data_IF_757200453536
#
_entry.id   IF_757200453536
#
_cell.length_a   1.000
_cell.length_b   1.000
_cell.length_c   1.000
_cell.angle_alpha   90.00
_cell.angle_beta   90.00
_cell.angle_gamma   90.00
#
_symmetry.space_group_name_H-M   'P 1'
#
loop_
_entity.id
_entity.type
_entity.pdbx_description
1 polymer ?
#
# COMPACT_ATOMS: atom_id res chain seq x y z
N UNK A 1 -12.65 -28.63 44.28
CA UNK A 1 -12.20 -27.52 43.51
C UNK A 1 -11.18 -27.65 42.65
N UNK A 2 -11.48 -27.83 41.26
CA UNK A 2 -10.51 -28.19 40.06
C UNK A 2 -10.10 -26.82 39.41
N UNK A 3 -8.71 -26.32 39.61
CA UNK A 3 -8.23 -25.19 38.55
C UNK A 3 -8.87 -25.43 36.81
N UNK A 4 -10.31 -24.57 36.63
CA UNK A 4 -10.12 -25.00 35.28
C UNK A 4 -8.82 -24.29 34.19
N UNK A 5 -8.13 -25.17 33.40
CA UNK A 5 -6.98 -25.00 32.43
C UNK A 5 -7.59 -23.60 31.44
N UNK A 6 -7.08 -22.88 31.22
CA UNK A 6 -7.58 -22.09 30.19
C UNK A 6 -7.32 -22.54 28.66
N UNK A 7 -8.43 -22.38 27.97
CA UNK A 7 -7.78 -22.91 26.24
C UNK A 7 -7.13 -22.13 25.82
N UNK A 8 -6.03 -23.02 25.42
CA UNK A 8 -4.91 -22.58 24.20
C UNK A 8 -6.13 -22.17 23.13
N UNK A 9 -5.84 -20.88 22.79
CA UNK A 9 -6.35 -20.46 21.70
C UNK A 9 -5.18 -21.32 20.67
N UNK A 10 -5.45 -22.60 19.74
CA UNK A 10 -5.12 -23.11 18.82
C UNK A 10 -5.57 -22.59 17.49
N UNK A 11 -4.81 -21.62 16.96
CA UNK A 11 -4.93 -20.87 15.60
C UNK A 11 -4.05 -22.00 15.03
N UNK A 12 -4.60 -22.63 13.93
CA UNK A 12 -4.71 -23.38 12.97
C UNK A 12 -2.99 -23.25 12.29
N UNK A 13 -1.90 -23.40 12.26
CA UNK A 13 -1.05 -23.11 11.37
C UNK A 13 -1.36 -23.11 9.73
N UNK A 14 -2.15 -22.83 9.15
CA UNK A 14 -2.72 -22.96 7.79
C UNK A 14 -1.57 -22.49 6.95
N UNK A 15 -0.89 -23.30 6.18
CA UNK A 15 0.50 -22.54 5.07
C UNK A 15 -0.40 -21.64 4.23
N UNK A 16 0.32 -20.24 4.80
CA UNK A 16 0.53 -19.21 4.34
C UNK A 16 1.05 -19.73 3.16
N UNK A 17 0.88 -18.45 2.15
CA UNK A 17 2.00 -18.19 1.19
C UNK A 17 2.60 -17.37 1.75
N UNK A 18 3.39 -17.98 2.73
CA UNK A 18 4.27 -16.78 3.32
C UNK A 18 5.49 -15.77 1.99
N UNK A 19 5.02 -15.07 1.80
CA UNK A 19 5.91 -14.34 1.75
C UNK A 19 6.67 -13.99 3.11
N UNK A 20 7.69 -14.41 3.19
CA UNK A 20 8.73 -14.87 3.99
C UNK A 20 9.44 -13.61 4.61
N UNK A 21 8.12 -12.56 5.31
CA UNK A 21 8.54 -11.80 5.88
C UNK A 21 9.07 -11.99 7.36
N UNK A 22 10.05 -11.60 7.53
CA UNK A 22 10.80 -11.25 8.64
C UNK A 22 9.58 -11.27 9.95
N UNK A 23 10.17 -12.20 11.25
CA UNK A 23 9.22 -12.26 12.04
C UNK A 23 9.27 -11.29 13.21
N UNK A 24 10.53 -10.41 12.99
CA UNK A 24 10.83 -8.78 13.58
C UNK A 24 9.88 -7.87 13.00
N UNK A 25 8.81 -6.85 13.95
CA UNK A 25 8.02 -6.41 13.86
C UNK A 25 9.01 -5.34 12.74
N UNK A 26 10.06 -4.80 13.27
CA UNK A 26 10.86 -3.65 12.72
C UNK A 26 11.18 -3.72 11.62
N UNK A 27 11.53 -4.93 10.99
CA UNK A 27 12.37 -5.39 10.11
C UNK A 27 11.09 -5.73 8.93
N UNK A 28 9.80 -5.94 9.05
CA UNK A 28 8.59 -6.33 8.32
C UNK A 28 8.52 -5.17 7.68
N UNK A 29 8.37 -3.77 8.59
CA UNK A 29 7.45 -2.61 8.53
C UNK A 29 8.82 -2.07 7.52
N UNK A 30 10.42 -2.01 7.83
CA UNK A 30 11.16 -1.62 6.52
C UNK A 30 10.46 -2.09 5.08
N UNK A 31 10.55 -3.19 5.85
CA UNK A 31 10.29 -3.97 4.18
C UNK A 31 8.82 -3.32 3.55
N UNK A 32 7.88 -3.29 4.12
CA UNK A 32 7.10 -2.78 3.91
C UNK A 32 7.17 -1.25 3.19
N UNK A 33 7.69 -0.61 3.98
CA UNK A 33 8.12 1.28 3.32
C UNK A 33 8.95 0.72 1.83
N UNK A 34 10.13 -0.55 1.73
CA UNK A 34 10.81 -0.55 0.58
C UNK A 34 10.32 -0.86 -0.42
N UNK A 35 8.77 -1.92 -0.12
CA UNK A 35 8.16 -2.73 -1.56
C UNK A 35 7.13 -1.68 -1.86
N UNK A 36 6.51 -0.59 -1.22
CA UNK A 36 5.68 0.44 -1.44
C UNK A 36 6.25 1.54 -1.89
N UNK A 37 7.20 1.98 -1.75
CA UNK A 37 8.38 2.67 -2.19
C UNK A 37 8.68 2.12 -4.25
N UNK A 38 9.01 1.10 -4.26
CA UNK A 38 9.76 0.66 -5.33
C UNK A 38 8.26 0.60 -6.07
N UNK A 39 6.91 -0.25 -5.59
CA UNK A 39 6.18 -0.01 -6.32
C UNK A 39 5.82 1.55 -6.62
N UNK A 40 5.61 2.55 -6.02
CA UNK A 40 6.02 4.44 -6.44
C UNK A 40 6.45 4.23 -7.43
N UNK A 41 7.88 4.00 -7.62
CA UNK A 41 8.81 4.58 -8.91
C UNK A 41 8.11 3.76 -9.78
N UNK A 42 8.06 2.47 -9.87
CA UNK A 42 7.67 1.48 -10.98
C UNK A 42 6.42 2.19 -11.78
N UNK A 43 5.25 2.80 -10.59
CA UNK A 43 4.19 3.53 -11.30
C UNK A 43 4.24 5.23 -12.06
N UNK A 44 5.35 5.25 -11.06
CA UNK A 44 5.66 6.87 -12.28
C UNK A 44 6.04 6.79 -12.98
N UNK A 45 7.51 5.76 -13.42
CA UNK A 45 8.16 5.70 -14.35
C UNK A 45 7.37 5.23 -15.22
N UNK A 46 6.36 4.60 -15.47
CA UNK A 46 5.73 3.95 -16.11
C UNK A 46 4.88 4.86 -16.89
N UNK A 47 3.99 5.88 -16.10
CA UNK A 47 2.92 7.05 -16.50
C UNK A 47 3.92 7.69 -17.19
N UNK A 48 4.66 8.34 -16.74
CA UNK A 48 5.56 9.52 -17.36
C UNK A 48 6.02 8.59 -18.66
N UNK A 49 6.63 8.03 -18.37
CA UNK A 49 6.82 7.01 -19.77
C UNK A 49 6.11 7.11 -20.94
N UNK A 50 4.57 6.56 -20.57
CA UNK A 50 3.38 7.18 -21.50
C UNK A 50 3.32 8.38 -21.81
N UNK A 51 3.06 9.32 -20.71
CA UNK A 51 3.75 10.75 -21.31
C UNK A 51 4.53 11.54 -22.26
N UNK A 52 5.86 11.00 -22.05
CA UNK A 52 6.95 11.36 -23.06
C UNK A 52 6.73 10.37 -23.92
N UNK A 53 6.39 9.36 -23.94
CA UNK A 53 5.77 8.94 -25.89
C UNK A 53 4.31 9.89 -26.31
N UNK A 54 3.81 10.48 -25.40
CA UNK A 54 2.97 11.54 -26.40
C UNK A 54 3.13 12.63 -26.15
N UNK A 55 4.12 12.92 -25.34
CA UNK A 55 4.68 14.16 -25.38
C UNK A 55 6.07 14.29 -25.02
N UNK A 56 6.80 13.85 -26.71
CA UNK A 56 8.49 13.69 -26.51
C UNK A 56 8.97 15.03 -26.10
N UNK A 57 10.44 14.71 -25.37
CA UNK A 57 11.14 15.96 -24.88
C UNK A 57 11.69 16.67 -25.84
N UNK A 58 11.99 17.84 -26.03
CA UNK A 58 12.91 18.59 -27.02
C UNK A 58 14.18 17.74 -27.36
N UNK A 59 14.85 17.51 -27.96
CA UNK A 59 15.97 16.62 -28.57
C UNK A 59 17.28 17.68 -28.23
N UNK A 60 18.19 17.86 -27.70
CA UNK A 60 19.34 18.27 -27.52
C UNK A 60 19.33 19.15 -26.05
N UNK A 61 18.10 19.20 -25.16
CA UNK A 61 18.26 19.83 -24.11
C UNK A 61 19.21 19.57 -23.47
N UNK A 62 20.39 20.39 -22.93
CA UNK A 62 21.45 19.81 -21.73
C UNK A 62 20.16 20.26 -20.38
N UNK A 63 20.08 19.00 -19.68
CA UNK A 63 19.69 18.90 -18.90
C UNK A 63 20.23 19.26 -17.19
N UNK A 64 21.65 19.65 -17.42
CA UNK A 64 22.67 19.62 -16.28
C UNK A 64 22.36 22.00 -16.59
N UNK A 65 22.02 22.53 -18.03
CA UNK A 65 22.20 23.87 -18.22
C UNK A 65 20.96 24.28 -17.50
N UNK A 66 20.67 25.26 -16.39
CA UNK A 66 19.22 24.93 -15.75
C UNK A 66 18.17 26.28 -16.98
N UNK A 67 19.61 27.03 -17.95
CA UNK A 67 18.67 27.67 -18.47
C UNK A 67 18.05 27.29 -19.65
N UNK A 68 18.27 25.80 -20.05
CA UNK A 68 17.78 25.26 -20.81
C UNK A 68 16.63 24.20 -20.32
N UNK A 69 16.57 24.04 -19.01
CA UNK A 69 15.76 23.63 -18.62
C UNK A 69 14.49 24.68 -18.22
N UNK A 70 14.78 25.38 -17.81
CA UNK A 70 13.47 26.41 -17.65
C UNK A 70 12.70 26.82 -18.57
N UNK A 71 13.21 27.22 -20.11
CA UNK A 71 13.29 27.25 -21.02
C UNK A 71 11.83 26.05 -21.96
N UNK A 72 12.74 24.99 -21.46
CA UNK A 72 11.59 23.88 -21.64
C UNK A 72 10.51 23.75 -21.06
N UNK A 73 10.65 23.54 -19.59
CA UNK A 73 9.61 24.02 -18.86
C UNK A 73 8.56 24.83 -19.04
N UNK A 74 9.07 25.98 -19.37
CA UNK A 74 8.24 27.08 -19.65
C UNK A 74 7.11 26.64 -20.95
N UNK A 75 7.84 26.03 -21.82
CA UNK A 75 7.23 25.98 -23.42
C UNK A 75 6.47 24.24 -23.14
N UNK A 76 6.51 23.67 -22.04
CA UNK A 76 6.25 22.36 -22.06
C UNK A 76 4.52 22.60 -22.35
N UNK A 77 4.50 21.80 -22.95
CA UNK A 77 2.39 21.40 -23.07
C UNK A 77 1.98 21.49 -21.45
N UNK A 78 0.68 21.70 -21.21
CA UNK A 78 -0.04 21.74 -19.87
C UNK A 78 -0.35 20.32 -20.01
N UNK A 79 -1.07 19.70 -21.26
CA UNK A 79 -1.11 18.46 -20.83
C UNK A 79 0.46 17.83 -20.70
N UNK A 80 1.25 17.72 -20.94
CA UNK A 80 2.78 16.69 -20.33
C UNK A 80 2.86 17.36 -19.02
N UNK A 81 2.56 17.48 -18.26
CA UNK A 81 2.89 18.23 -16.98
C UNK A 81 1.68 17.37 -16.30
N UNK A 82 0.87 17.93 -16.58
CA UNK A 82 -0.49 17.23 -16.26
C UNK A 82 -0.35 15.03 -16.04
N UNK A 83 0.12 14.63 -16.91
CA UNK A 83 0.80 13.58 -16.79
C UNK A 83 1.78 12.92 -15.87
N UNK A 84 2.62 14.28 -15.57
CA UNK A 84 3.27 13.93 -14.03
C UNK A 84 2.52 14.29 -12.79
N UNK A 85 1.42 15.18 -12.74
CA UNK A 85 0.79 15.02 -11.69
C UNK A 85 0.40 14.07 -11.46
N UNK A 86 -0.19 13.42 -12.36
CA UNK A 86 -1.08 12.11 -12.36
C UNK A 86 -0.09 11.05 -11.79
N UNK A 87 1.39 10.74 -13.04
CA UNK A 87 2.37 9.92 -12.75
C UNK A 87 2.41 9.82 -10.94
N UNK A 88 2.80 10.62 -9.78
CA UNK A 88 2.82 11.29 -8.65
C UNK A 88 1.97 11.14 -7.89
N UNK A 89 0.84 11.38 -8.46
CA UNK A 89 -0.65 10.75 -7.54
C UNK A 89 -1.23 9.08 -7.50
N UNK A 90 -1.44 8.43 -8.86
CA UNK A 90 -0.88 7.18 -8.43
C UNK A 90 0.30 6.76 -8.05
N UNK A 91 2.03 7.10 -8.20
CA UNK A 91 3.02 6.32 -8.13
C UNK A 91 2.41 6.36 -6.16
N UNK A 92 1.99 7.53 -5.24
CA UNK A 92 1.75 7.53 -3.82
C UNK A 92 0.92 6.46 -3.53
N UNK A 93 -0.62 6.97 -4.52
CA UNK A 93 -1.92 6.09 -4.04
C UNK A 93 -1.17 4.77 -4.06
N UNK A 94 -0.50 3.76 -5.06
CA UNK A 94 -0.30 2.69 -5.16
C UNK A 94 0.88 2.02 -4.15
N UNK A 95 1.69 2.97 -3.65
CA UNK A 95 3.11 2.83 -3.13
C UNK A 95 2.27 2.50 -1.10
N UNK A 96 1.44 3.61 -1.06
CA UNK A 96 0.56 3.64 0.30
C UNK A 96 -0.15 2.55 0.47
N UNK A 97 -1.11 2.19 -0.95
CA UNK A 97 -1.75 1.05 -0.86
C UNK A 97 -0.98 -0.30 -0.27
N UNK A 98 0.31 -0.54 -0.78
CA UNK A 98 1.16 -1.64 -0.65
C UNK A 98 2.17 -1.60 0.46
N UNK A 99 2.36 -0.38 1.09
CA UNK A 99 2.65 -0.18 2.39
C UNK A 99 1.79 -0.41 3.37
N UNK A 100 0.22 0.25 3.32
CA UNK A 100 -0.33 -0.37 4.27
C UNK A 100 -0.85 -1.74 4.72
N UNK A 101 -1.31 -2.67 3.80
CA UNK A 101 -1.66 -3.86 3.42
C UNK A 101 0.04 -4.56 4.17
N UNK A 102 1.03 -4.61 3.95
CA UNK A 102 2.13 -5.25 4.34
C UNK A 102 2.41 -4.29 6.15
N UNK A 103 2.22 -3.69 6.12
CA UNK A 103 2.86 -2.84 7.65
C UNK A 103 2.23 -3.07 8.60
N UNK A 104 0.85 -4.16 8.71
CA UNK A 104 0.52 -4.98 9.74
C UNK A 104 -0.48 -3.80 10.63
N UNK A 105 0.20 -4.09 12.53
CA UNK A 105 -0.11 -3.26 13.55
C UNK A 105 0.64 -2.14 12.99
N UNK A 106 2.09 -1.68 12.20
CA UNK A 106 2.23 -0.09 12.62
C UNK A 106 2.00 0.21 10.94
N UNK A 107 1.02 -0.39 10.21
CA UNK A 107 0.54 0.64 9.11
C UNK A 107 0.12 2.18 8.66
N UNK A 108 0.40 2.16 9.64
CA UNK A 108 0.09 4.28 9.89
C UNK A 108 1.35 4.76 9.89
N UNK A 109 2.30 4.20 10.79
CA UNK A 109 3.69 4.42 10.83
C UNK A 109 4.16 4.06 9.07
N UNK A 110 4.64 2.99 8.93
CA UNK A 110 4.72 2.77 7.48
C UNK A 110 4.29 3.53 6.26
N UNK A 111 3.12 3.76 6.34
CA UNK A 111 2.32 5.06 5.13
C UNK A 111 2.73 6.26 5.51
N UNK A 112 3.16 6.75 6.35
CA UNK A 112 3.14 8.37 6.85
C UNK A 112 5.21 8.30 6.32
N UNK A 113 5.87 7.39 6.92
CA UNK A 113 7.22 7.72 6.13
C UNK A 113 7.04 7.66 4.94
N UNK A 114 6.94 6.72 4.47
CA UNK A 114 7.01 6.40 3.06
C UNK A 114 5.91 7.73 2.17
N UNK A 115 5.06 8.32 3.17
CA UNK A 115 4.27 9.97 2.23
C UNK A 115 4.77 10.58 2.43
N UNK A 116 5.85 10.63 3.68
CA UNK A 116 7.02 12.13 3.69
C UNK A 116 8.44 11.73 2.97
N UNK A 117 9.03 10.60 3.01
CA UNK A 117 9.59 10.44 1.62
C UNK A 117 9.57 10.41 0.32
N UNK A 118 8.31 10.21 -0.11
CA UNK A 118 7.79 10.65 -0.94
C UNK A 118 7.84 12.29 -1.38
N UNK A 119 6.79 12.73 -0.97
CA UNK A 119 7.14 14.32 -1.08
C UNK A 119 8.24 15.09 -0.74
N UNK A 120 9.04 14.35 -0.45
CA UNK A 120 10.84 14.59 0.10
C UNK A 120 11.38 14.70 -1.33
N UNK A 121 11.15 13.50 -2.00
CA UNK A 121 11.48 13.59 -3.53
C UNK A 121 10.84 14.47 -4.02
N UNK A 122 9.42 14.71 -4.14
CA UNK A 122 8.72 15.58 -5.31
C UNK A 122 8.90 17.09 -4.59
N UNK A 123 9.30 17.62 -4.05
CA UNK A 123 10.07 19.05 -3.00
C UNK A 123 11.57 19.32 -3.81
N UNK A 124 12.27 18.15 -3.64
CA UNK A 124 13.74 18.44 -4.20
C UNK A 124 13.68 18.52 -5.39
N UNK A 125 12.98 17.66 -6.65
CA UNK A 125 12.51 18.05 -7.60
C UNK A 125 12.29 19.29 -8.40
N UNK A 126 11.15 20.02 -7.63
CA UNK A 126 10.62 21.06 -7.70
C UNK A 126 11.10 22.49 -7.41
N UNK A 127 12.43 22.03 -6.63
CA UNK A 127 13.77 22.61 -5.73
C UNK A 127 14.61 22.89 -6.98
N UNK A 128 15.13 21.42 -7.65
CA UNK A 128 16.05 21.67 -8.76
C UNK A 128 15.91 22.13 -10.57
N UNK A 129 14.36 22.13 -10.64
CA UNK A 129 14.04 22.20 -11.67
C UNK A 129 12.78 23.69 -11.55
N UNK A 130 13.24 24.92 -12.11
CA UNK A 130 12.19 25.69 -12.85
C UNK A 130 10.96 25.54 -13.10
N UNK A 131 9.68 25.45 -12.04
CA UNK A 131 8.28 24.98 -13.04
C UNK A 131 7.65 25.63 -13.05
N UNK A 132 6.58 26.07 -13.63
CA UNK A 132 5.74 26.89 -13.46
C UNK A 132 4.99 26.58 -12.18
N UNK A 133 4.63 27.84 -11.37
CA UNK A 133 3.90 27.96 -10.20
C UNK A 133 2.58 26.60 -9.81
N UNK A 134 1.52 26.75 -11.00
CA UNK A 134 0.62 25.77 -10.59
C UNK A 134 0.68 24.42 -11.23
N UNK A 135 1.87 24.40 -11.75
CA UNK A 135 2.34 23.16 -11.64
C UNK A 135 2.78 22.51 -10.51
N UNK A 136 4.08 22.88 -9.66
CA UNK A 136 4.65 22.56 -8.25
C UNK A 136 3.06 22.56 -7.42
N UNK A 137 2.33 23.53 -7.36
CA UNK A 137 0.87 23.40 -6.31
C UNK A 137 0.50 22.17 -6.86
N UNK A 138 0.06 21.99 -7.75
CA UNK A 138 -0.90 20.57 -8.39
C UNK A 138 -0.24 19.46 -7.99
N UNK A 139 1.08 19.37 -8.09
CA UNK A 139 2.13 18.45 -7.77
C UNK A 139 2.06 17.82 -6.54
N UNK A 140 1.89 18.94 -5.77
CA UNK A 140 2.10 18.99 -3.92
C UNK A 140 0.92 18.53 -3.33
N UNK A 141 -0.14 19.25 -3.93
CA UNK A 141 -1.80 19.18 -3.59
C UNK A 141 -2.34 17.77 -3.62
N UNK A 142 -2.06 17.04 -5.24
CA UNK A 142 -2.23 15.96 -5.16
C UNK A 142 -1.71 14.89 -4.40
N UNK A 143 -0.66 15.00 -4.01
CA UNK A 143 -0.23 13.92 -2.87
C UNK A 143 -1.37 13.82 -1.89
N UNK A 144 -1.62 14.38 -1.01
CA UNK A 144 -2.84 14.43 -0.08
C UNK A 144 -3.80 13.54 -0.37
N UNK A 145 -4.66 13.75 -1.65
CA UNK A 145 -6.12 12.79 -2.16
C UNK A 145 -5.36 11.64 -2.13
N UNK A 146 -4.20 10.89 -3.17
CA UNK A 146 -4.17 10.14 -3.59
C UNK A 146 -3.43 9.55 -2.07
N UNK A 147 -2.50 10.11 -0.92
CA UNK A 147 -2.36 9.12 -0.04
C UNK A 147 -3.73 8.29 1.12
N UNK A 148 -4.24 9.31 0.91
CA UNK A 148 -5.75 8.99 1.84
C UNK A 148 -6.27 8.10 0.94
N UNK A 149 -6.26 8.28 -0.28
CA UNK A 149 -7.34 7.21 -1.24
C UNK A 149 -6.75 5.43 -1.40
N UNK A 150 -5.63 5.66 -1.25
CA UNK A 150 -4.57 4.69 -0.84
C UNK A 150 -5.33 3.92 0.49
N UNK A 151 -4.61 4.84 1.46
CA UNK A 151 -5.18 3.80 2.73
C UNK A 151 -6.55 3.59 3.05
N UNK A 152 -7.20 4.41 2.61
CA UNK A 152 -8.90 4.43 2.92
C UNK A 152 -9.39 2.66 1.81
N UNK A 153 -8.70 2.56 0.91
CA UNK A 153 -9.08 1.25 -0.03
C UNK A 153 -8.16 0.09 0.63
N UNK A 154 -7.05 0.57 1.13
CA UNK A 154 -6.32 -0.63 2.05
C UNK A 154 -7.03 -0.85 2.96
N UNK A 155 -7.64 -0.04 3.66
CA UNK A 155 -8.20 -0.29 5.31
C UNK A 155 -9.73 -0.98 4.70
N UNK A 156 -10.34 -0.90 3.89
CA UNK A 156 -11.50 -1.54 3.57
C UNK A 156 -11.39 -3.21 3.11
N UNK A 157 -10.46 -2.64 2.43
CA UNK A 157 -10.03 -4.46 1.86
C UNK A 157 -9.59 -5.48 3.14
N UNK A 158 -8.76 -4.81 4.04
CA UNK A 158 -8.35 -5.91 5.01
C UNK A 158 -9.55 -5.86 6.32
N UNK A 159 -10.38 -4.97 6.30
CA UNK A 159 -11.57 -5.05 7.06
C UNK A 159 -12.31 -6.38 6.50
N UNK A 160 -12.23 -6.12 5.14
CA UNK A 160 -13.19 -7.08 4.41
C UNK A 160 -12.86 -8.96 4.44
N UNK A 161 -11.47 -8.79 4.57
CA UNK A 161 -10.87 -10.22 4.74
C UNK A 161 -10.48 -10.40 5.56
N UNK A 162 -10.68 -9.69 6.94
CA UNK A 162 -11.07 -10.23 8.49
C UNK A 162 -12.61 -10.69 8.50
N UNK A 163 -13.49 -10.05 8.74
CA UNK A 163 -14.97 -10.53 8.57
C UNK A 163 -14.84 -11.60 7.80
N UNK A 164 -14.16 -11.92 6.76
CA UNK A 164 -14.54 -13.57 6.04
C UNK A 164 -13.90 -14.32 7.22
N UNK A 165 -12.64 -14.19 7.57
CA UNK A 165 -11.80 -15.20 8.10
C UNK A 165 -12.74 -15.49 9.43
N UNK A 166 -13.31 -14.66 10.35
CA UNK A 166 -13.83 -14.70 11.69
C UNK A 166 -15.45 -15.74 11.42
N UNK A 167 -15.67 -15.11 10.05
CA UNK A 167 -17.01 -15.78 9.52
C UNK A 167 -16.89 -17.39 9.36
N UNK A 168 -15.55 -17.29 8.28
CA UNK A 168 -15.27 -19.06 7.86
C UNK A 168 -14.68 -19.53 9.51
N UNK A 169 -14.04 -19.42 10.80
CA UNK A 169 -13.38 -19.84 12.19
C UNK A 169 -14.71 -20.12 12.70
N UNK A 170 -15.84 -19.43 12.87
CA UNK A 170 -16.78 -19.76 13.75
C UNK A 170 -17.77 -20.52 12.90
N UNK A 171 -18.11 -20.76 11.68
CA UNK A 171 -18.49 -21.97 10.94
C UNK A 171 -17.99 -23.36 11.01
N UNK A 172 -16.84 -23.37 11.55
CA UNK A 172 -16.16 -24.57 11.58
C UNK A 172 -16.14 -24.89 12.73
N UNK A 173 -15.97 -24.26 13.93
CA UNK A 173 -16.41 -24.35 15.45
C UNK A 173 -17.50 -24.98 15.74
N UNK A 174 -18.59 -24.47 14.74
CA UNK A 174 -20.27 -24.80 15.85
C UNK A 174 -19.84 -26.50 15.00
N UNK A 175 -19.40 -26.25 13.69
CA UNK A 175 -19.64 -27.61 12.98
C UNK A 175 -19.25 -29.08 13.55
N UNK A 176 -17.72 -28.15 14.31
CA UNK A 176 -16.76 -29.60 15.83
C UNK A 176 -17.87 -29.92 16.49
N UNK A 177 -18.90 -28.65 17.32
CA UNK A 177 -19.06 -28.23 18.39
C UNK A 177 -20.68 -28.90 18.32
N UNK A 178 -21.44 -29.16 17.37
CA UNK A 178 -22.26 -29.72 16.39
C UNK A 178 -22.16 -31.99 16.24
N UNK A 179 -20.65 -31.80 15.67
CA UNK A 179 -20.50 -33.03 15.41
C UNK A 179 -20.04 -33.61 17.40
N UNK A 180 -19.68 -33.30 17.92
CA UNK A 180 -18.92 -33.84 19.11
C UNK A 180 -20.36 -33.97 20.07
N UNK A 181 -21.58 -32.80 20.00
CA UNK A 181 -23.05 -33.65 20.68
C UNK A 181 -23.51 -34.43 19.71
N UNK A 182 -23.67 -34.49 18.84
CA UNK A 182 -24.21 -36.12 17.73
C UNK A 182 -23.22 -37.37 18.41
N UNK A 183 -22.20 -37.28 18.76
CA UNK A 183 -21.21 -38.41 19.01
C UNK A 183 -21.72 -39.12 20.59
N UNK A 184 -21.59 -37.76 21.80
CA UNK A 184 -22.54 -37.86 22.90
C UNK A 184 -23.87 -38.13 22.70
N UNK A 185 -24.70 -38.04 22.04
CA UNK A 185 -25.98 -38.63 22.00
C UNK A 185 -26.09 -39.80 21.28
N UNK A 186 -25.28 -40.33 20.48
CA UNK A 186 -25.20 -41.57 20.30
C UNK A 186 -24.80 -42.55 20.84
N UNK A 187 -23.50 -42.42 22.12
CA UNK A 187 -23.28 -42.73 22.96
C UNK A 187 -23.97 -43.55 24.44
N UNK A 188 -24.98 -42.12 24.83
CA UNK A 188 -25.92 -42.23 25.20
C UNK A 188 -27.12 -43.33 25.23
N UNK A 189 -27.09 -43.46 23.80
CA UNK A 189 -28.35 -44.27 23.40
C UNK A 189 -27.93 -45.58 22.99
N UNK A 190 -26.56 -45.92 23.00
CA UNK A 190 -25.97 -47.68 23.32
C UNK A 190 -26.11 -47.98 24.48
N UNK A 191 -25.63 -47.26 25.64
CA UNK A 191 -25.48 -47.46 26.70
C UNK A 191 -26.70 -47.77 27.78
N UNK A 192 -27.72 -47.04 27.23
CA UNK A 192 -29.30 -47.61 27.97
C UNK A 192 -30.08 -49.42 27.33
#
# INVERSE_FOLDING_TARGET
>A
MQPRRLPCFYVPEYKTMDVYLPDSPHLRNVIAILLGLMVSVIVVGTVEMVGHAAYPPPAGVDLEDPEQVQEMMANAPAPALLFVIAAWGLGLFAGVFVAAILGADQAGFCVSVLSLVFLSMVVMMLVQIPSPAWFSVGGIVILVPAGFAGWNLSQRLLNSWRSQREHAAASTEAEHHNAEVTDEDAQDRTDA
#
